data_IF_930020420647
#
_entry.id   IF_930020420647
#
_cell.length_a   1.000
_cell.length_b   1.000
_cell.length_c   1.000
_cell.angle_alpha   90.00
_cell.angle_beta   90.00
_cell.angle_gamma   90.00
#
_symmetry.space_group_name_H-M   'P 1'
#
loop_
_entity.id
_entity.type
_entity.pdbx_description
1 polymer ?
#
# COMPACT_ATOMS: atom_id res chain seq x y z
N UNK A 1 -13.92 -10.73 4.52
CA UNK A 1 -12.50 -9.68 4.26
C UNK A 1 -12.96 -9.61 2.89
N UNK A 2 -12.80 -8.01 2.26
CA UNK A 2 -12.82 -7.97 0.85
C UNK A 2 -12.45 -8.72 0.12
N UNK A 3 -12.42 -8.94 -1.24
CA UNK A 3 -11.61 -9.31 -1.87
C UNK A 3 -10.35 -8.25 -2.02
N UNK A 4 -9.78 -7.29 -1.82
CA UNK A 4 -8.61 -6.67 -2.23
C UNK A 4 -8.12 -6.34 -0.78
N UNK A 5 -8.41 -6.72 0.57
CA UNK A 5 -8.31 -6.73 1.83
C UNK A 5 -7.16 -7.77 1.55
N UNK A 6 -6.24 -7.49 1.46
CA UNK A 6 -4.97 -9.04 1.71
C UNK A 6 -4.65 -8.82 2.89
N UNK A 7 -3.97 -7.43 3.48
CA UNK A 7 -3.71 -7.33 4.95
C UNK A 7 -4.81 -7.67 6.20
N UNK A 8 -4.54 -8.70 7.06
CA UNK A 8 -5.45 -8.35 8.17
C UNK A 8 -5.17 -7.19 8.87
N UNK A 9 -5.43 -6.87 9.95
CA UNK A 9 -5.54 -5.54 10.11
C UNK A 9 -4.55 -5.63 11.46
N UNK A 10 -4.09 -6.63 12.08
CA UNK A 10 -3.19 -6.99 12.34
C UNK A 10 -2.03 -6.94 11.79
N UNK A 11 -1.59 -7.37 11.15
CA UNK A 11 -0.86 -6.88 10.13
C UNK A 11 -0.09 -5.73 9.06
N UNK A 12 -1.74 -5.10 9.12
CA UNK A 12 -1.60 -3.60 9.09
C UNK A 12 -0.55 -2.65 9.71
N UNK A 13 -1.08 -2.84 11.37
CA UNK A 13 -0.73 -2.00 12.37
C UNK A 13 0.98 -2.09 12.37
N UNK A 14 1.23 -3.32 11.84
CA UNK A 14 2.76 -3.45 11.89
C UNK A 14 3.54 -2.95 10.97
N UNK A 15 2.68 -2.99 9.59
CA UNK A 15 3.14 -2.23 8.78
C UNK A 15 3.43 -0.47 8.56
N UNK A 16 2.32 -0.26 9.16
CA UNK A 16 1.70 1.34 9.05
C UNK A 16 3.08 2.17 9.37
N UNK A 17 2.80 2.09 10.50
CA UNK A 17 4.15 2.51 11.26
C UNK A 17 5.64 3.03 10.42
N UNK A 18 6.27 2.14 9.39
CA UNK A 18 7.62 2.14 8.80
C UNK A 18 7.21 2.73 7.49
N UNK A 19 5.82 3.39 7.13
CA UNK A 19 5.39 3.99 5.61
C UNK A 19 6.01 5.23 6.19
N UNK A 20 6.68 6.05 5.01
CA UNK A 20 6.78 7.22 4.73
C UNK A 20 5.69 8.36 5.28
N UNK A 21 6.13 9.32 6.23
CA UNK A 21 4.93 10.01 6.60
C UNK A 21 5.00 11.22 5.62
N UNK A 22 3.86 12.03 5.57
CA UNK A 22 3.69 12.81 4.61
C UNK A 22 5.25 14.12 4.75
N UNK A 23 5.58 14.32 4.18
CA UNK A 23 6.72 15.36 4.35
C UNK A 23 6.56 16.90 4.12
N UNK A 24 5.46 17.52 4.36
CA UNK A 24 5.39 18.61 4.11
C UNK A 24 5.86 19.62 2.80
N UNK A 25 6.08 18.75 2.26
CA UNK A 25 6.07 18.80 0.45
C UNK A 25 4.72 19.27 -0.03
N UNK A 26 4.92 20.72 -0.92
CA UNK A 26 3.35 20.75 -1.97
C UNK A 26 3.56 20.07 -3.06
N UNK A 27 2.46 19.22 -3.19
CA UNK A 27 2.51 18.14 -4.19
C UNK A 27 1.09 17.60 -4.34
N UNK A 28 0.94 16.60 -5.24
CA UNK A 28 -0.42 16.05 -4.95
C UNK A 28 -0.71 15.20 -3.88
N UNK A 29 -1.61 15.38 -3.05
CA UNK A 29 -1.50 14.22 -1.83
C UNK A 29 -1.62 13.17 -2.26
N UNK A 30 -0.67 12.13 -1.11
CA UNK A 30 -0.69 10.73 -0.87
C UNK A 30 -2.31 10.03 -1.31
N UNK A 31 -1.81 9.22 -2.34
CA UNK A 31 -3.31 8.20 -1.90
C UNK A 31 -3.06 7.14 -0.47
N UNK A 32 -4.29 6.93 -0.51
CA UNK A 32 -4.00 6.06 0.81
C UNK A 32 -3.00 5.17 0.87
N UNK A 33 -2.45 4.84 2.07
CA UNK A 33 -1.41 4.50 2.31
C UNK A 33 -1.26 2.78 1.88
N UNK A 34 -2.61 2.21 2.84
CA UNK A 34 -3.08 0.65 2.54
C UNK A 34 -3.06 0.29 1.33
N UNK A 35 -4.25 1.24 0.39
CA UNK A 35 -4.76 0.75 -0.73
C UNK A 35 -3.23 0.35 -1.37
N UNK A 36 -2.35 1.45 -1.41
CA UNK A 36 -1.27 1.54 -2.17
C UNK A 36 -0.32 0.14 -1.98
N UNK A 37 -0.56 -0.41 -0.60
CA UNK A 37 0.42 -1.60 -0.47
C UNK A 37 -0.51 -2.74 -1.20
N UNK A 38 -1.46 -2.87 -0.77
CA UNK A 38 -1.96 -4.26 -1.65
C UNK A 38 -2.57 -4.00 -2.28
N UNK A 39 -2.16 -2.96 -3.10
CA UNK A 39 -2.17 -2.92 -4.87
C UNK A 39 -1.12 -3.44 -5.04
N UNK A 40 0.57 -3.34 -4.27
CA UNK A 40 1.45 -3.48 -4.52
C UNK A 40 1.49 -5.03 -4.57
N UNK A 41 1.12 -5.81 -3.48
CA UNK A 41 0.95 -7.30 -2.82
C UNK A 41 0.21 -7.89 -4.06
N UNK A 42 -1.44 -7.51 -4.57
CA UNK A 42 -1.78 -8.21 -5.74
C UNK A 42 -0.88 -8.17 -6.69
N UNK A 43 -0.38 -7.20 -7.14
CA UNK A 43 0.54 -7.11 -8.36
C UNK A 43 1.59 -8.12 -8.69
N UNK A 44 2.41 -8.62 -6.80
CA UNK A 44 3.18 -9.33 -6.69
C UNK A 44 2.96 -10.60 -7.09
N UNK A 45 1.59 -10.89 -6.29
CA UNK A 45 0.27 -12.56 -6.54
C UNK A 45 0.60 -12.78 -7.74
N UNK A 46 0.17 -11.93 -8.43
CA UNK A 46 -0.41 -12.01 -10.05
C UNK A 46 0.47 -12.24 -10.88
N UNK A 47 2.29 -11.59 -10.78
CA UNK A 47 3.07 -12.05 -11.71
C UNK A 47 2.98 -10.48 -12.29
N UNK A 48 2.55 -9.77 -12.04
CA UNK A 48 2.03 -8.88 -13.53
C UNK A 48 3.69 -7.28 -12.96
N UNK A 49 3.96 -7.49 -14.52
CA UNK A 49 5.34 -7.06 -14.87
C UNK A 49 5.21 -5.39 -14.41
N UNK A 50 6.39 -4.91 -13.68
CA UNK A 50 6.94 -2.98 -14.16
C UNK A 50 6.44 -2.47 -15.37
N UNK A 51 6.01 -1.87 -15.54
CA UNK A 51 6.48 -0.60 -16.41
C UNK A 51 7.60 -0.04 -15.95
N UNK A 52 8.83 -0.57 -16.41
CA UNK A 52 10.16 0.75 -16.62
C UNK A 52 9.90 1.31 -17.66
#
# INVERSE_FOLDING_TARGET
MSRFQMLSDAQWELIAPMLPTRTGRAGRPFADARTMVEAIIYRYRCGIAWRD
#
